data_IF_983198324649
#
_entry.id   IF_983198324649
#
_cell.length_a   1.000
_cell.length_b   1.000
_cell.length_c   1.000
_cell.angle_alpha   90.00
_cell.angle_beta   90.00
_cell.angle_gamma   90.00
#
_symmetry.space_group_name_H-M   'P 1'
#
loop_
_entity.id
_entity.type
_entity.pdbx_description
1 polymer ?
#
# COMPACT_ATOMS: atom_id res chain seq x y z
N UNK A 1 -53.14 -9.84 20.42
CA UNK A 1 -53.11 -10.24 21.39
C UNK A 1 -52.08 -10.81 21.72
N UNK A 2 -50.97 -10.83 22.24
CA UNK A 2 -49.92 -9.90 23.49
C UNK A 2 -48.63 -9.66 22.38
N UNK A 3 -47.88 -8.61 22.41
CA UNK A 3 -46.54 -8.35 22.59
C UNK A 3 -45.81 -8.75 23.49
N UNK A 4 -44.20 -8.99 23.26
CA UNK A 4 -43.51 -8.78 24.15
C UNK A 4 -42.56 -7.79 23.83
N UNK A 5 -42.43 -6.34 24.17
CA UNK A 5 -41.47 -5.69 24.54
C UNK A 5 -40.57 -5.64 25.63
N UNK A 6 -39.61 -5.85 25.60
CA UNK A 6 -38.45 -5.34 26.04
C UNK A 6 -37.04 -4.09 25.52
N UNK A 7 -37.16 -2.98 26.92
CA UNK A 7 -36.77 -2.38 26.95
C UNK A 7 -34.89 -1.94 26.83
N UNK A 8 -34.77 -0.64 26.77
CA UNK A 8 -33.33 0.57 26.56
C UNK A 8 -31.93 -0.49 27.30
N UNK A 9 -30.98 0.50 26.89
CA UNK A 9 -29.90 0.80 27.28
C UNK A 9 -29.04 2.21 26.73
N UNK A 10 -29.31 2.87 27.01
CA UNK A 10 -28.62 4.58 26.51
C UNK A 10 -27.13 4.41 27.22
N UNK A 11 -26.27 4.92 26.61
CA UNK A 11 -24.93 5.02 27.19
C UNK A 11 -24.35 6.27 25.83
N UNK A 12 -23.89 7.65 26.55
CA UNK A 12 -23.94 8.59 26.70
C UNK A 12 -21.94 8.98 26.19
N UNK A 13 -21.79 9.53 24.96
CA UNK A 13 -20.57 10.60 25.52
C UNK A 13 -19.39 9.69 24.91
N UNK A 14 -18.19 10.47 24.26
CA UNK A 14 -17.30 11.93 24.37
C UNK A 14 -17.06 12.09 23.08
N UNK A 15 -16.98 13.76 22.98
CA UNK A 15 -16.37 14.46 21.49
C UNK A 15 -14.85 14.84 22.36
N UNK A 16 -13.74 14.47 21.45
CA UNK A 16 -12.89 14.99 21.79
C UNK A 16 -12.14 15.96 20.58
N UNK A 17 -12.31 17.01 20.77
CA UNK A 17 -12.19 18.10 19.72
C UNK A 17 -10.94 18.38 19.91
N UNK A 18 -9.85 17.78 19.43
CA UNK A 18 -8.11 18.33 18.79
C UNK A 18 -7.68 19.58 18.51
N UNK A 19 -8.21 20.55 19.23
CA UNK A 19 -7.73 21.48 18.15
C UNK A 19 -5.64 21.73 18.20
N UNK A 20 -5.29 21.48 17.24
CA UNK A 20 -3.95 21.96 17.34
C UNK A 20 -3.13 23.45 16.74
N UNK A 21 -3.68 24.03 17.77
CA UNK A 21 -2.80 25.32 17.58
C UNK A 21 -1.03 25.19 17.76
N UNK A 22 -0.62 25.89 16.54
CA UNK A 22 1.04 26.44 16.30
C UNK A 22 2.47 25.75 16.45
N UNK A 23 2.82 25.67 15.44
CA UNK A 23 4.11 25.77 15.16
C UNK A 23 4.48 27.00 14.40
N UNK A 24 4.96 28.08 14.90
CA UNK A 24 4.90 29.27 14.17
C UNK A 24 6.72 28.50 14.13
N UNK A 25 7.49 29.01 12.78
CA UNK A 25 8.52 29.43 12.51
C UNK A 25 9.19 30.14 11.32
N UNK A 26 9.25 31.46 11.08
CA UNK A 26 9.75 31.94 10.01
C UNK A 26 11.17 31.53 10.11
N UNK A 27 12.52 32.32 9.43
CA UNK A 27 12.63 33.79 8.47
C UNK A 27 14.28 33.02 8.11
N UNK A 28 13.80 33.54 6.59
CA UNK A 28 14.49 34.38 6.17
C UNK A 28 16.00 33.92 5.60
N UNK A 29 16.56 34.50 4.27
CA UNK A 29 17.68 35.01 4.32
C UNK A 29 19.36 34.03 3.32
N UNK A 30 19.26 34.66 2.10
CA UNK A 30 20.38 34.80 1.47
C UNK A 30 21.66 33.96 1.56
N UNK A 31 22.09 33.70 0.24
CA UNK A 31 23.01 34.27 -0.84
C UNK A 31 24.73 33.55 -0.11
N UNK A 32 24.87 32.79 -1.60
CA UNK A 32 26.26 32.74 -2.07
C UNK A 32 27.67 32.76 -1.40
N UNK A 33 28.07 31.60 -1.82
CA UNK A 33 29.81 31.23 -1.73
C UNK A 33 29.77 30.29 -2.41
N UNK A 34 30.75 30.48 -3.36
CA UNK A 34 31.13 29.73 -4.61
C UNK A 34 32.70 28.75 -4.21
N UNK A 35 32.84 28.03 -5.37
CA UNK A 35 33.76 27.41 -4.73
C UNK A 35 33.26 26.19 -6.12
N UNK A 36 34.47 25.85 -6.85
CA UNK A 36 34.50 24.91 -8.21
C UNK A 36 35.26 23.46 -7.96
N UNK A 37 34.79 22.21 -8.31
CA UNK A 37 34.98 21.34 -8.73
C UNK A 37 34.20 20.46 -9.64
N UNK A 38 34.80 20.81 -11.33
CA UNK A 38 33.92 20.00 -12.19
C UNK A 38 34.79 18.45 -11.95
N UNK A 39 34.04 17.68 -12.25
CA UNK A 39 34.42 16.46 -13.24
C UNK A 39 32.95 16.42 -14.07
N UNK A 40 33.45 16.43 -15.51
CA UNK A 40 33.07 16.01 -16.62
C UNK A 40 32.41 14.78 -16.51
N UNK A 41 31.08 14.93 -16.62
CA UNK A 41 30.61 12.83 -17.23
C UNK A 41 29.22 13.33 -17.62
N UNK A 42 29.25 13.61 -19.15
CA UNK A 42 28.00 13.74 -19.97
C UNK A 42 27.24 12.46 -19.41
N UNK A 43 26.01 12.50 -18.69
CA UNK A 43 25.53 11.57 -18.73
C UNK A 43 24.01 11.70 -19.12
N UNK A 44 23.10 11.20 -20.09
CA UNK A 44 22.05 11.82 -20.30
C UNK A 44 20.75 11.89 -18.88
N UNK A 45 20.01 13.22 -18.74
CA UNK A 45 19.51 13.09 -17.80
C UNK A 45 18.17 12.17 -17.74
N UNK A 46 18.20 10.98 -16.86
CA UNK A 46 17.11 10.60 -16.34
C UNK A 46 17.16 11.06 -14.79
N UNK A 47 16.21 11.98 -14.58
CA UNK A 47 16.07 12.56 -12.71
C UNK A 47 15.81 10.99 -12.29
N UNK A 48 16.60 10.73 -11.55
CA UNK A 48 16.31 10.08 -9.98
C UNK A 48 15.70 10.70 -9.68
N UNK A 49 13.94 10.86 -9.47
CA UNK A 49 13.50 11.06 -8.35
C UNK A 49 14.31 9.91 -7.46
N UNK A 50 14.42 10.71 -6.31
CA UNK A 50 14.79 9.91 -4.70
C UNK A 50 13.51 9.12 -4.38
N UNK A 51 13.54 7.82 -4.60
CA UNK A 51 12.90 7.10 -4.23
C UNK A 51 12.39 7.40 -2.90
N UNK A 52 11.28 8.47 -2.43
CA UNK A 52 10.60 8.19 -0.97
C UNK A 52 11.04 6.94 -0.30
N UNK A 53 11.37 6.33 0.39
CA UNK A 53 11.29 5.49 1.25
C UNK A 53 9.60 4.65 0.84
N UNK A 54 9.13 3.37 0.36
CA UNK A 54 8.81 3.26 -0.58
C UNK A 54 7.25 3.02 0.75
N UNK A 55 6.85 3.68 1.67
CA UNK A 55 5.77 3.23 2.37
C UNK A 55 4.65 2.67 1.50
N UNK A 56 4.61 1.26 1.87
CA UNK A 56 3.48 0.51 0.68
C UNK A 56 2.01 0.22 1.70
N UNK A 57 2.35 0.73 2.73
CA UNK A 57 1.42 0.25 3.85
C UNK A 57 0.14 0.94 3.18
N UNK A 58 -1.07 0.39 3.19
CA UNK A 58 -2.14 0.47 2.83
C UNK A 58 -2.90 -0.48 2.09
N UNK A 59 -3.96 -0.70 2.08
CA UNK A 59 -4.99 -1.65 0.93
C UNK A 59 -5.06 -0.68 -0.76
N UNK A 60 -4.44 -1.68 -1.65
CA UNK A 60 -3.97 -1.34 -3.04
C UNK A 60 -5.43 -2.45 -3.54
N UNK A 61 -5.97 -1.77 -4.91
CA UNK A 61 -6.81 -2.69 -5.57
C UNK A 61 -6.77 -2.54 -6.95
N UNK A 62 -7.10 -3.52 -7.68
CA UNK A 62 -7.00 -2.90 -9.39
C UNK A 62 -7.51 -4.07 -9.77
N UNK A 63 -7.07 -4.38 -11.18
CA UNK A 63 -7.37 -5.42 -12.12
C UNK A 63 -6.52 -5.74 -12.97
N UNK A 64 -5.86 -7.28 -13.06
CA UNK A 64 -4.83 -7.33 -13.71
C UNK A 64 -5.88 -8.94 -15.01
N UNK A 65 -5.59 -9.10 -16.35
CA UNK A 65 -6.10 -9.60 -16.98
C UNK A 65 -7.79 -9.55 -16.88
N UNK A 66 -8.60 -8.50 -16.48
CA UNK A 66 -10.21 -8.29 -15.86
C UNK A 66 -10.20 -9.41 -14.62
N UNK A 67 -9.35 -9.58 -13.87
CA UNK A 67 -9.35 -10.01 -12.69
C UNK A 67 -9.42 -9.65 -11.86
N UNK A 68 -9.92 -9.16 -10.48
CA UNK A 68 -9.56 -8.57 -9.23
C UNK A 68 -8.68 -8.98 -8.64
N UNK A 69 -7.70 -7.83 -8.23
CA UNK A 69 -6.20 -8.27 -7.28
C UNK A 69 -6.32 -7.08 -5.96
N UNK A 70 -6.59 -7.77 -4.73
CA UNK A 70 -6.60 -6.70 -3.81
C UNK A 70 -5.16 -7.46 -2.96
N UNK A 71 -4.34 -6.27 -2.76
CA UNK A 71 -3.40 -6.36 -1.53
C UNK A 71 -3.54 -5.40 -0.43
N UNK A 72 -3.15 -6.49 0.61
CA UNK A 72 -2.90 -5.55 2.09
C UNK A 72 -1.97 -5.45 2.90
N UNK A 73 -1.11 -4.16 3.11
CA UNK A 73 0.07 -4.09 3.62
C UNK A 73 -0.31 -3.60 4.70
N UNK A 74 -0.07 -3.84 6.22
CA UNK A 74 0.15 -3.35 7.77
C UNK A 74 1.03 -3.75 8.41
N UNK A 75 1.89 -2.86 8.85
CA UNK A 75 2.66 -3.26 9.90
C UNK A 75 4.40 -4.07 8.75
N UNK A 76 4.25 -4.00 7.64
CA UNK A 76 4.91 -4.84 6.94
C UNK A 76 4.50 -6.38 6.20
N UNK A 77 3.45 -6.94 6.96
CA UNK A 77 2.95 -7.80 6.94
C UNK A 77 1.54 -7.75 5.45
N UNK A 78 1.73 -8.62 4.37
CA UNK A 78 1.21 -8.41 3.08
C UNK A 78 -0.33 -9.70 2.99
N UNK A 79 -0.78 -9.08 2.18
CA UNK A 79 -1.93 -10.23 2.16
C UNK A 79 -2.69 -9.80 0.88
N UNK A 80 -2.64 -11.29 -0.13
CA UNK A 80 -2.93 -10.78 -1.20
C UNK A 80 -4.22 -11.64 -2.08
N UNK A 81 -5.11 -11.34 -2.25
CA UNK A 81 -6.04 -12.15 -3.03
C UNK A 81 -5.99 -11.75 -4.60
N UNK A 82 -5.80 -12.97 -5.27
CA UNK A 82 -6.17 -12.69 -6.82
C UNK A 82 -5.71 -14.00 -7.65
N UNK A 83 -7.24 -13.99 -9.13
CA UNK A 83 -6.76 -15.33 -9.95
C UNK A 83 -7.91 -16.50 -8.46
N UNK A 84 -8.85 -16.07 -7.83
CA UNK A 84 -9.07 -17.09 -6.52
C UNK A 84 -7.77 -17.51 -5.52
N UNK A 85 -6.63 -16.91 -5.78
CA UNK A 85 -5.64 -17.43 -4.72
C UNK A 85 -5.99 -16.82 -3.38
N UNK A 86 -5.67 -16.91 -2.32
CA UNK A 86 -5.12 -16.05 -0.97
C UNK A 86 -3.40 -16.33 -0.64
N UNK A 87 -2.85 -15.39 -0.87
CA UNK A 87 -1.47 -15.34 -0.58
C UNK A 87 -1.30 -14.53 0.67
N UNK A 88 -0.51 -14.87 1.58
CA UNK A 88 0.13 -14.21 2.71
C UNK A 88 1.75 -14.23 3.01
N UNK A 89 2.40 -13.27 3.50
CA UNK A 89 3.74 -13.31 4.08
C UNK A 89 3.97 -11.59 4.22
N UNK A 90 5.66 -11.02 3.31
CA UNK A 90 5.77 -9.75 4.41
C UNK A 90 6.58 -9.41 3.07
N UNK A 91 6.46 -7.71 3.44
CA UNK A 91 7.39 -6.56 2.40
C UNK A 91 8.49 -6.74 3.21
N UNK A 92 10.06 -7.29 2.10
CA UNK A 92 11.25 -7.73 2.55
C UNK A 92 11.85 -6.74 1.85
N UNK A 93 13.16 -5.88 2.27
CA UNK A 93 14.06 -4.82 1.57
C UNK A 93 15.21 -5.37 1.81
N UNK A 94 16.01 -5.29 0.76
CA UNK A 94 16.96 -6.04 -0.20
C UNK A 94 18.10 -5.25 -0.94
N UNK A 95 17.59 -3.83 -0.45
CA UNK A 95 18.04 -2.53 -1.50
C UNK A 95 16.82 -2.37 -2.46
N UNK A 96 15.64 -2.79 -2.87
CA UNK A 96 14.61 -1.99 -2.72
C UNK A 96 13.32 -3.18 -2.51
N UNK A 97 12.09 -2.41 -1.99
CA UNK A 97 11.20 -3.07 -1.58
C UNK A 97 10.52 -4.11 -2.35
N UNK A 98 10.34 -5.60 -1.88
CA UNK A 98 9.72 -6.77 -2.22
C UNK A 98 8.34 -7.47 -1.39
N UNK A 99 7.68 -7.92 -1.90
CA UNK A 99 6.74 -8.86 -1.22
C UNK A 99 6.95 -10.37 -1.78
N UNK A 100 7.28 -10.97 -0.43
CA UNK A 100 7.47 -12.59 -0.55
C UNK A 100 6.74 -12.77 0.50
N UNK A 101 5.68 -13.82 -0.32
CA UNK A 101 4.40 -14.64 0.10
C UNK A 101 4.40 -16.14 -0.45
N UNK A 102 3.45 -16.25 0.61
CA UNK A 102 3.09 -18.12 -0.05
C UNK A 102 1.31 -18.04 0.22
N UNK A 103 1.06 -18.81 -1.32
CA UNK A 103 -0.36 -18.87 -1.18
C UNK A 103 -0.54 -20.40 -0.52
N UNK A 104 -2.15 -20.36 -0.31
CA UNK A 104 -2.33 -21.17 0.66
C UNK A 104 -2.55 -22.53 -0.12
N UNK A 105 -2.79 -22.35 -1.17
CA UNK A 105 -2.93 -23.78 -2.18
C UNK A 105 -1.57 -24.07 -3.37
N UNK A 106 -0.47 -23.50 -2.53
CA UNK A 106 0.47 -23.44 -3.30
C UNK A 106 0.54 -22.95 -5.23
N UNK A 107 0.12 -21.85 -5.16
CA UNK A 107 0.15 -21.14 -6.41
C UNK A 107 1.32 -20.41 -6.27
N UNK A 108 2.36 -20.23 -7.34
CA UNK A 108 3.49 -19.40 -7.70
C UNK A 108 3.51 -18.03 -8.24
N UNK A 109 2.20 -18.09 -9.10
CA UNK A 109 2.45 -17.06 -9.90
C UNK A 109 2.27 -15.30 -8.85
N UNK A 110 1.98 -15.30 -7.87
CA UNK A 110 2.08 -14.12 -7.19
C UNK A 110 3.07 -14.16 -5.63
N UNK A 111 4.05 -15.43 -5.79
CA UNK A 111 4.83 -15.27 -4.73
C UNK A 111 5.88 -14.63 -4.09
N UNK A 112 6.58 -13.93 -5.23
CA UNK A 112 7.66 -12.98 -5.34
C UNK A 112 7.62 -11.95 -6.41
N UNK A 113 7.27 -10.72 -5.84
CA UNK A 113 7.18 -9.08 -6.62
C UNK A 113 7.69 -8.53 -5.87
N UNK A 114 8.57 -7.47 -7.22
CA UNK A 114 9.33 -6.68 -7.08
C UNK A 114 8.40 -5.01 -6.89
N UNK A 115 8.54 -4.00 -5.89
CA UNK A 115 7.50 -2.91 -6.53
C UNK A 115 8.70 -2.14 -6.79
N UNK A 116 7.91 -1.88 -8.08
CA UNK A 116 8.73 -0.92 -9.18
C UNK A 116 8.06 0.45 -9.07
N UNK A 117 7.19 0.97 -8.23
CA UNK A 117 6.82 1.99 -8.30
C UNK A 117 6.08 2.20 -6.84
N UNK A 118 5.44 3.09 -6.38
CA UNK A 118 4.98 3.45 -5.50
C UNK A 118 4.89 4.94 -5.12
N UNK A 119 3.91 5.81 -5.58
CA UNK A 119 3.36 7.27 -5.93
C UNK A 119 2.53 7.74 -4.44
N UNK A 120 2.09 6.55 -3.55
CA UNK A 120 1.33 7.08 -2.53
C UNK A 120 0.02 6.52 -3.14
N UNK A 121 -0.66 6.73 -4.51
CA UNK A 121 -1.94 6.27 -4.59
C UNK A 121 -2.06 5.36 -5.71
N UNK A 122 -0.90 4.96 -6.55
CA UNK A 122 -0.61 3.87 -7.45
C UNK A 122 0.40 2.63 -6.86
N UNK A 123 0.31 1.70 -6.99
CA UNK A 123 1.34 0.62 -6.73
C UNK A 123 1.52 -0.22 -7.71
N UNK A 124 3.01 -0.45 -8.34
CA UNK A 124 3.13 -1.54 -9.83
C UNK A 124 4.01 -2.25 -8.71
N UNK A 125 3.51 -3.87 -9.03
CA UNK A 125 4.23 -4.60 -8.37
C UNK A 125 4.15 -5.48 -9.74
N UNK A 126 5.77 -6.07 -10.48
CA UNK A 126 6.15 -7.52 -11.15
C UNK A 126 6.60 -8.36 -10.69
N UNK A 127 5.62 -9.43 -10.58
CA UNK A 127 6.54 -10.69 -10.39
C UNK A 127 7.05 -11.44 -10.67
N UNK A 128 7.62 -12.56 -10.42
CA UNK A 128 9.04 -13.24 -10.51
C UNK A 128 8.44 -14.48 -12.27
N UNK A 129 6.89 -15.00 -11.92
CA UNK A 129 6.08 -15.37 -12.30
C UNK A 129 5.84 -14.52 -13.85
N UNK A 130 6.48 -13.18 -14.77
CA UNK A 130 6.24 -12.32 -15.16
C UNK A 130 4.86 -12.08 -15.69
N UNK A 131 4.14 -11.84 -14.31
CA UNK A 131 2.71 -11.23 -13.86
C UNK A 131 3.29 -9.86 -13.75
N UNK A 132 2.07 -8.82 -13.82
CA UNK A 132 2.48 -7.61 -13.35
C UNK A 132 0.87 -6.33 -13.13
N UNK A 133 1.09 -6.33 -11.50
CA UNK A 133 0.02 -5.59 -11.22
C UNK A 133 0.35 -3.98 -11.21
N UNK A 134 -0.65 -3.58 -11.51
CA UNK A 134 -0.79 -1.89 -10.94
C UNK A 134 -2.35 -1.65 -10.11
N UNK A 135 -2.08 -1.94 -9.13
CA UNK A 135 -3.24 -1.47 -8.12
C UNK A 135 -3.48 0.58 -7.87
N UNK A 136 -4.27 0.90 -7.42
CA UNK A 136 -4.56 2.02 -6.78
C UNK A 136 -5.03 1.40 -5.33
N UNK A 137 -4.52 2.65 -4.46
CA UNK A 137 -4.76 3.10 -3.29
C UNK A 137 -5.93 2.99 -2.97
N UNK A 138 -7.04 1.91 -1.90
CA UNK A 138 -8.28 2.14 -1.65
C UNK A 138 -8.01 2.13 -0.20
N UNK A 139 -8.97 3.53 0.34
CA UNK A 139 -8.96 3.66 1.72
C UNK A 139 -10.29 2.70 2.36
N UNK A 140 -10.15 1.30 1.86
CA UNK A 140 -11.57 0.49 2.55
C UNK A 140 -12.83 0.68 2.23
N UNK A 141 -13.02 1.79 1.78
CA UNK A 141 -14.49 2.21 1.49
C UNK A 141 -15.03 0.92 0.25
N UNK A 142 -14.60 0.23 -0.58
CA UNK A 142 -15.04 -0.50 -1.62
C UNK A 142 -13.98 -1.80 -1.82
N UNK A 143 -14.14 -2.60 -1.57
CA UNK A 143 -13.84 -4.16 -1.74
C UNK A 143 -14.10 -4.61 -3.97
N UNK A 144 -12.93 -4.56 -4.47
CA UNK A 144 -13.65 -5.14 -5.94
C UNK A 144 -14.67 -6.14 -5.80
N UNK A 145 -15.83 -6.28 -6.70
CA UNK A 145 -16.70 -7.56 -6.90
C UNK A 145 -15.91 -8.64 -7.56
N UNK A 146 -16.15 -10.08 -7.09
CA UNK A 146 -16.30 -10.80 -7.73
C UNK A 146 -14.74 -11.82 -7.04
N UNK A 147 -14.65 -10.79 -5.50
CA UNK A 147 -13.39 -11.58 -5.00
C UNK A 147 -14.12 -13.23 -3.95
N UNK A 148 -13.37 -13.92 -3.70
CA UNK A 148 -13.80 -15.36 -2.98
C UNK A 148 -14.68 -14.44 -1.76
N UNK A 149 -15.82 -15.12 -1.32
CA UNK A 149 -16.21 -14.79 -0.50
C UNK A 149 -16.44 -16.36 0.89
N UNK A 150 -15.90 -17.25 -0.12
CA UNK A 150 -15.65 -18.64 0.94
C UNK A 150 -13.88 -18.48 1.96
N UNK A 151 -14.15 -17.97 3.32
CA UNK A 151 -12.79 -18.13 4.11
C UNK A 151 -12.59 -19.61 3.76
N UNK A 152 -10.80 -19.53 3.83
CA UNK A 152 -10.07 -20.85 3.76
C UNK A 152 -10.53 -21.74 4.79
N UNK A 153 -11.32 -22.64 4.63
CA UNK A 153 -11.22 -23.57 6.04
C UNK A 153 -10.06 -24.48 5.90
N UNK A 154 -9.14 -23.87 7.44
CA UNK A 154 -8.19 -24.78 8.27
C UNK A 154 -8.23 -26.21 8.57
#
# INVERSE_FOLDING_TARGET
>A
MLKPVRTSAVTAGLVAVLALTGCAGGDDGGDKGKASASPTASGDGTGGETQKPLDVEGTWAGLTDAKPVVLSVKDGKAALLADGHACTGEVEDHGSPMLALKCADGNTDRTMGAIESNDGTTLVISWDAGKKDTLKKNDGASLPEGLPTALPTS
#
